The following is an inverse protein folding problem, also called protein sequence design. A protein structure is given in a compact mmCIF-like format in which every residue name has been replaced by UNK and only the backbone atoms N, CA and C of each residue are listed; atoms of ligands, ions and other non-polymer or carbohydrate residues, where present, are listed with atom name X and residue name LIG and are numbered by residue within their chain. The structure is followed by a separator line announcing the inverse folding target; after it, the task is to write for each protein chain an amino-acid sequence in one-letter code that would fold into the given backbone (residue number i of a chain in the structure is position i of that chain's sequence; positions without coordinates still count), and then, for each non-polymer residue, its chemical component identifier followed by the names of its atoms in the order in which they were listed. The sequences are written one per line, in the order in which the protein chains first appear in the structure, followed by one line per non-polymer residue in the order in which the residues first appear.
data_IF_584713673499
#
_entry.id   IF_584713673499
#
_cell.length_a   1.000
_cell.length_b   1.000
_cell.length_c   1.000
_cell.angle_alpha   90.00
_cell.angle_beta   90.00
_cell.angle_gamma   90.00
#
_symmetry.space_group_name_H-M   'P 1'
#
loop_
_entity.id
_entity.type
_entity.pdbx_description
1 polymer ?
#
# COMPACT_ATOMS: atom_id res chain seq x y z
N UNK A 1 15.31 -54.03 20.68
CA UNK A 1 16.89 -53.78 20.37
C UNK A 1 16.09 -52.65 18.95
N UNK A 2 15.89 -51.25 18.88
CA UNK A 2 15.90 -50.73 18.14
C UNK A 2 15.94 -51.02 16.34
N UNK A 3 15.34 -51.60 15.47
CA UNK A 3 15.99 -52.42 14.22
C UNK A 3 16.68 -51.16 13.50
N UNK A 4 17.47 -50.89 12.35
CA UNK A 4 18.19 -50.36 12.02
C UNK A 4 17.53 -49.57 11.18
N UNK A 5 16.33 -49.95 10.20
CA UNK A 5 15.46 -49.08 9.72
C UNK A 5 14.67 -48.37 10.76
N UNK A 6 14.43 -48.34 11.81
CA UNK A 6 13.44 -47.08 12.71
C UNK A 6 14.17 -46.17 12.90
N UNK A 7 15.61 -46.08 12.63
CA UNK A 7 16.42 -45.10 13.37
C UNK A 7 17.14 -44.69 11.85
N UNK A 8 16.73 -45.23 10.88
CA UNK A 8 17.04 -43.96 9.48
C UNK A 8 15.92 -43.30 9.50
N UNK A 9 14.56 -44.05 9.08
CA UNK A 9 13.48 -43.08 9.01
C UNK A 9 13.13 -41.98 10.15
N UNK A 10 13.41 -42.32 11.92
CA UNK A 10 13.78 -41.12 12.20
C UNK A 10 14.17 -40.43 11.88
N UNK A 11 15.82 -40.24 11.60
CA UNK A 11 16.63 -39.81 11.04
C UNK A 11 16.13 -38.50 9.85
N UNK A 12 15.80 -39.56 9.20
CA UNK A 12 15.12 -38.76 7.48
C UNK A 12 13.81 -37.80 8.21
N UNK A 13 12.86 -38.34 8.94
CA UNK A 13 11.81 -37.33 9.38
C UNK A 13 12.29 -35.73 9.97
N UNK A 14 13.66 -36.38 11.07
CA UNK A 14 14.22 -35.33 11.83
C UNK A 14 14.42 -34.33 10.64
N UNK A 15 15.07 -34.64 9.53
CA UNK A 15 16.62 -33.78 8.82
C UNK A 15 15.13 -33.30 7.96
N UNK A 16 14.23 -34.05 7.47
CA UNK A 16 12.96 -33.51 6.63
C UNK A 16 12.45 -32.26 7.24
N UNK A 17 11.68 -32.33 8.33
CA UNK A 17 10.92 -31.36 9.36
C UNK A 17 12.27 -30.49 9.48
N UNK A 18 13.43 -30.31 9.82
CA UNK A 18 14.16 -29.33 9.91
C UNK A 18 14.20 -28.08 8.46
N UNK A 19 14.34 -29.63 7.53
CA UNK A 19 14.88 -28.65 5.83
C UNK A 19 13.55 -28.12 5.88
N UNK A 20 11.97 -28.52 6.29
CA UNK A 20 10.92 -28.03 5.43
C UNK A 20 11.08 -26.68 6.49
N UNK A 21 10.81 -26.49 7.23
CA UNK A 21 10.84 -25.18 8.36
C UNK A 21 11.52 -24.15 8.03
N UNK A 22 13.06 -24.63 7.98
CA UNK A 22 14.01 -23.95 7.44
C UNK A 22 13.85 -23.13 5.80
N UNK A 23 13.35 -23.89 5.29
CA UNK A 23 12.80 -23.52 3.26
C UNK A 23 11.80 -22.70 3.60
N UNK A 24 10.52 -22.64 4.62
CA UNK A 24 9.32 -21.67 4.54
C UNK A 24 9.93 -20.57 4.98
N UNK A 25 10.61 -20.35 5.91
CA UNK A 25 11.14 -19.44 6.62
C UNK A 25 12.23 -18.24 5.71
N UNK A 26 13.00 -19.23 4.75
CA UNK A 26 13.65 -18.57 4.55
C UNK A 26 13.11 -17.78 2.89
N UNK A 27 11.93 -18.43 2.27
CA UNK A 27 10.70 -17.96 1.41
C UNK A 27 10.56 -16.78 1.78
N UNK A 28 10.09 -16.93 3.16
CA UNK A 28 9.22 -15.28 3.79
C UNK A 28 10.26 -14.60 3.93
N UNK A 29 11.50 -14.53 4.63
CA UNK A 29 12.61 -13.85 4.49
C UNK A 29 12.60 -13.05 3.05
N UNK A 30 12.63 -13.77 2.01
CA UNK A 30 13.30 -13.34 0.78
C UNK A 30 11.69 -12.79 0.12
N UNK A 31 10.92 -12.92 0.62
CA UNK A 31 9.53 -12.26 0.18
C UNK A 31 9.16 -11.25 0.94
N UNK A 32 9.64 -10.88 2.46
CA UNK A 32 9.69 -9.45 2.84
C UNK A 32 10.98 -8.59 2.41
N UNK A 33 12.28 -9.02 1.63
CA UNK A 33 12.77 -8.10 1.14
C UNK A 33 12.09 -7.38 -0.47
N UNK A 34 11.31 -7.93 -0.73
CA UNK A 34 10.52 -7.39 -1.93
C UNK A 34 9.38 -6.31 -1.47
N UNK A 35 8.82 -6.45 -0.23
CA UNK A 35 8.13 -5.57 0.43
C UNK A 35 8.53 -4.26 0.26
N UNK A 36 7.43 -2.79 0.20
CA UNK A 36 7.94 -1.94 -0.17
C UNK A 36 8.93 -1.57 1.14
N UNK A 37 9.78 -0.81 0.95
CA UNK A 37 10.52 -0.09 2.43
C UNK A 37 9.79 0.61 3.33
N UNK A 38 10.21 0.88 4.65
CA UNK A 38 9.28 1.55 5.21
C UNK A 38 9.60 3.05 4.95
N UNK A 39 10.79 3.41 4.04
CA UNK A 39 10.82 4.63 4.06
C UNK A 39 9.76 5.10 2.58
N UNK A 40 9.12 4.14 1.74
CA UNK A 40 8.16 4.01 0.95
C UNK A 40 7.05 4.15 1.11
N UNK A 41 6.92 3.57 2.16
CA UNK A 41 5.70 3.41 3.23
C UNK A 41 5.26 5.03 3.86
N UNK A 42 5.92 5.49 4.13
CA UNK A 42 6.27 6.82 4.66
C UNK A 42 6.04 7.69 3.64
N UNK A 43 6.86 7.76 2.49
CA UNK A 43 6.32 8.86 1.19
C UNK A 43 4.85 8.23 0.78
N UNK A 44 4.13 7.42 1.42
CA UNK A 44 2.77 6.72 0.97
C UNK A 44 1.59 7.80 1.11
N UNK A 45 2.15 9.14 2.05
CA UNK A 45 1.05 10.01 2.40
C UNK A 45 2.08 11.67 1.91
N UNK A 46 0.95 12.38 1.34
CA UNK A 46 1.09 13.77 1.42
C UNK A 46 0.46 14.69 1.63
N UNK A 47 0.90 15.84 2.75
CA UNK A 47 0.31 16.63 2.86
C UNK A 47 -0.46 17.53 2.15
N UNK A 48 -1.22 18.70 1.61
CA UNK A 48 -1.95 19.41 0.91
C UNK A 48 -2.42 21.01 1.96
N UNK A 49 -1.95 21.62 1.82
CA UNK A 49 -2.39 22.98 2.54
C UNK A 49 -3.94 23.07 1.26
N UNK A 50 -4.78 23.30 1.96
CA UNK A 50 -6.04 23.85 1.42
C UNK A 50 -6.85 25.33 1.49
N UNK A 51 -5.79 26.04 2.41
CA UNK A 51 -6.39 27.36 3.22
C UNK A 51 -6.30 28.70 1.84
N UNK A 52 -5.67 28.50 0.57
CA UNK A 52 -5.34 29.38 -0.63
C UNK A 52 -6.54 29.10 -1.38
N UNK A 53 -7.12 28.25 -2.17
CA UNK A 53 -7.92 27.70 -2.79
C UNK A 53 -9.06 28.21 -2.81
N UNK A 54 -9.31 28.81 -4.65
CA UNK A 54 -10.82 29.78 -4.69
C UNK A 54 -11.45 28.78 -5.51
N UNK A 55 -12.87 28.84 -4.79
CA UNK A 55 -14.15 28.40 -5.57
C UNK A 55 -14.16 27.89 -7.14
N UNK A 56 -14.31 26.83 -7.52
CA UNK A 56 -13.46 26.49 -9.05
C UNK A 56 -12.40 26.45 -10.09
N UNK A 57 -10.88 26.25 -8.64
CA UNK A 57 -10.04 26.28 -8.74
C UNK A 57 -9.50 25.07 -9.37
N UNK A 58 -8.59 24.52 -9.86
CA UNK A 58 -8.24 23.12 -9.98
C UNK A 58 -6.22 23.47 -9.55
N UNK A 59 -5.80 22.35 -8.74
CA UNK A 59 -4.65 22.65 -8.40
C UNK A 59 -3.79 21.38 -8.59
N UNK A 60 -2.98 21.37 -9.14
CA UNK A 60 -1.90 20.15 -9.80
C UNK A 60 -0.94 20.01 -8.84
N UNK A 61 -0.58 18.88 -8.25
CA UNK A 61 0.17 18.78 -7.20
C UNK A 61 1.21 17.07 -7.39
N UNK A 62 2.15 17.10 -7.34
CA UNK A 62 3.18 15.96 -8.06
C UNK A 62 2.99 15.23 -6.47
N UNK A 63 2.55 13.73 -6.89
CA UNK A 63 2.94 13.10 -5.91
C UNK A 63 3.15 11.57 -6.24
N UNK A 64 4.37 10.88 -5.74
CA UNK A 64 5.14 9.67 -6.44
C UNK A 64 5.21 10.08 -8.26
N UNK A 65 5.53 10.70 -8.35
CA UNK A 65 5.91 11.48 -10.24
C UNK A 65 4.83 10.74 -10.83
N UNK A 66 3.51 11.25 -10.30
CA UNK A 66 2.13 10.82 -10.66
C UNK A 66 1.50 12.50 -10.39
N UNK A 67 0.97 13.24 -11.09
CA UNK A 67 0.01 14.30 -11.42
C UNK A 67 -1.31 13.77 -10.42
N UNK A 68 -1.59 14.46 -8.87
CA UNK A 68 -2.66 14.45 -8.45
C UNK A 68 -3.62 16.02 -8.67
N UNK A 69 -5.06 15.94 -8.99
CA UNK A 69 -5.57 17.09 -8.96
C UNK A 69 -6.74 17.01 -8.06
N UNK A 70 -6.58 18.24 -8.10
CA UNK A 70 -7.50 18.43 -6.42
C UNK A 70 -8.37 19.91 -6.86
N UNK A 71 -9.79 20.43 -7.13
CA UNK A 71 -10.51 20.54 -7.37
C UNK A 71 -11.61 20.84 -5.93
N UNK A 72 -11.65 22.50 -5.66
CA UNK A 72 -12.41 23.18 -5.23
C UNK A 72 -13.88 23.31 -5.74
N UNK A 73 -14.87 22.50 -5.68
CA UNK A 73 -15.99 22.60 -6.28
C UNK A 73 -16.72 23.90 -5.52
N UNK A 74 -17.74 24.67 -7.01
CA UNK A 74 -17.77 25.65 -6.96
C UNK A 74 -19.44 25.38 -6.06
N UNK A 75 -20.43 25.88 -5.87
CA UNK A 75 -21.96 25.40 -5.51
C UNK A 75 -22.81 25.48 -6.25
N UNK A 76 -22.55 25.70 -8.06
CA UNK A 76 -22.97 25.19 -9.10
C UNK A 76 -22.54 23.63 -9.63
N UNK A 77 -21.47 22.78 -8.98
CA UNK A 77 -21.33 21.89 -9.40
C UNK A 77 -22.27 20.72 -8.17
N UNK A 78 -22.83 19.46 -9.69
CA UNK A 78 -22.90 18.66 -9.02
C UNK A 78 -22.51 17.38 -7.66
N UNK A 79 -22.81 17.59 -6.69
CA UNK A 79 -21.86 16.78 -5.68
C UNK A 79 -22.30 15.50 -5.89
N UNK A 80 -21.42 14.68 -5.23
CA UNK A 80 -21.06 13.30 -5.74
C UNK A 80 -20.77 12.94 -4.39
N UNK A 81 -21.51 12.09 -3.27
CA UNK A 81 -20.95 11.68 -2.26
C UNK A 81 -20.26 10.51 -2.07
N UNK A 82 -20.18 9.77 -3.32
CA UNK A 82 -19.47 8.40 -3.21
C UNK A 82 -17.86 9.39 -3.62
N UNK A 83 -17.18 10.34 -4.12
CA UNK A 83 -16.53 10.63 -5.10
C UNK A 83 -15.86 11.89 -4.11
N UNK A 84 -16.44 13.01 -3.22
CA UNK A 84 -16.10 14.00 -2.91
C UNK A 84 -15.77 14.23 -1.61
N UNK A 85 -14.68 14.89 -1.55
CA UNK A 85 -14.34 14.61 0.20
C UNK A 85 -14.91 16.40 0.83
N UNK A 86 -15.62 16.04 1.66
CA UNK A 86 -15.96 17.60 2.42
C UNK A 86 -14.69 17.90 3.42
N UNK A 87 -14.52 19.33 3.56
CA UNK A 87 -13.61 19.68 4.30
C UNK A 87 -14.08 21.50 4.61
N UNK A 88 -14.31 21.52 5.87
CA UNK A 88 -14.33 22.69 6.59
C UNK A 88 -15.93 23.17 5.43
N UNK A 89 -17.01 22.21 5.17
CA UNK A 89 -18.08 22.58 4.54
C UNK A 89 -17.48 22.94 3.41
N UNK A 90 -16.78 22.87 2.69
CA UNK A 90 -16.61 23.13 1.16
C UNK A 90 -16.24 21.46 0.47
N UNK A 91 -16.62 21.10 -0.22
CA UNK A 91 -16.32 20.02 -1.30
C UNK A 91 -15.44 19.77 -2.33
N UNK A 92 -14.75 19.04 -1.90
CA UNK A 92 -13.58 18.72 -2.61
C UNK A 92 -13.06 17.50 -3.93
N UNK A 93 -12.81 17.55 -5.35
CA UNK A 93 -12.83 16.33 -5.42
C UNK A 93 -11.05 15.78 -5.54
N UNK A 94 -10.87 14.85 -5.30
CA UNK A 94 -9.60 14.62 -5.54
C UNK A 94 -9.33 13.58 -6.27
N UNK A 95 -8.58 13.42 -7.44
CA UNK A 95 -8.64 12.26 -8.45
C UNK A 95 -6.99 12.15 -8.55
N UNK A 96 -6.51 11.15 -9.18
CA UNK A 96 -4.79 11.00 -9.44
C UNK A 96 -5.21 11.14 -10.97
N UNK A 97 -4.32 11.80 -11.93
CA UNK A 97 -4.44 11.71 -13.24
C UNK A 97 -3.82 10.68 -13.67
N UNK A 98 -4.02 9.51 -13.84
CA UNK A 98 -4.07 8.21 -14.53
C UNK A 98 -5.03 7.66 -15.47
N UNK A 99 -4.91 8.23 -16.81
CA UNK A 99 -6.16 7.52 -17.80
C UNK A 99 -5.45 5.91 -17.72
N UNK A 100 -6.65 5.51 -17.30
CA UNK A 100 -7.44 4.07 -16.87
C UNK A 100 -8.14 3.19 -17.37
#
# INVERSE_FOLDING_TARGET
MATSESRRSFMGFAFGSVAAVGGVFSLVAMKKTWDPLPSVKAAGFTTVDLSGMQDGELRTIEWRKKPIFILKKDASMPKDEKRDVVVDNAAYTVVIGLCT
#
